data_IF_080575408008
#
_entry.id   IF_080575408008
#
_cell.length_a   1.000
_cell.length_b   1.000
_cell.length_c   1.000
_cell.angle_alpha   90.00
_cell.angle_beta   90.00
_cell.angle_gamma   90.00
#
_symmetry.space_group_name_H-M   'P 1'
#
loop_
_entity.id
_entity.type
_entity.pdbx_description
1 polymer ?
#
# COMPACT_ATOMS: atom_id res chain seq x y z
N UNK A 1 15.78 -20.95 -7.69
CA UNK A 1 15.92 -20.09 -9.13
C UNK A 1 17.52 -19.69 -8.95
N UNK A 2 17.20 -19.52 -10.73
CA UNK A 2 18.98 -19.78 -11.21
C UNK A 2 19.30 -18.07 -10.97
N UNK A 3 20.64 -17.88 -10.98
CA UNK A 3 21.16 -16.23 -10.46
C UNK A 3 20.97 -15.46 -11.21
N UNK A 4 20.55 -15.84 -12.80
CA UNK A 4 19.93 -14.59 -13.39
C UNK A 4 18.68 -14.11 -13.27
N UNK A 5 17.76 -15.15 -12.79
CA UNK A 5 16.47 -14.39 -11.92
C UNK A 5 17.00 -13.53 -11.09
N UNK A 6 17.56 -14.42 -10.26
CA UNK A 6 17.93 -13.61 -8.34
C UNK A 6 18.28 -11.90 -9.25
N UNK A 7 18.87 -11.91 -10.11
CA UNK A 7 19.80 -10.49 -10.68
C UNK A 7 18.58 -9.86 -11.07
N UNK A 8 17.45 -10.26 -11.43
CA UNK A 8 16.59 -9.19 -12.13
C UNK A 8 15.38 -9.11 -11.10
N UNK A 9 15.57 -9.11 -9.82
CA UNK A 9 14.95 -8.70 -8.61
C UNK A 9 15.65 -8.15 -7.87
N UNK A 10 16.91 -7.67 -8.15
CA UNK A 10 17.80 -6.66 -7.39
C UNK A 10 18.34 -5.58 -9.34
N UNK A 11 17.60 -5.52 -10.24
CA UNK A 11 18.35 -4.56 -11.11
C UNK A 11 18.15 -3.47 -10.85
N UNK A 12 18.89 -2.15 -10.93
CA UNK A 12 18.62 -1.05 -10.49
C UNK A 12 19.15 0.11 -11.93
N UNK A 13 18.53 0.64 -12.85
CA UNK A 13 18.81 1.35 -13.50
C UNK A 13 19.12 3.08 -12.88
N UNK A 14 20.40 3.70 -13.36
CA UNK A 14 20.83 4.67 -13.20
C UNK A 14 21.81 4.56 -11.94
N UNK A 15 22.23 5.72 -11.38
CA UNK A 15 23.07 5.89 -10.58
C UNK A 15 22.67 5.94 -8.87
N UNK A 16 23.41 4.48 -8.79
CA UNK A 16 23.54 3.80 -7.60
C UNK A 16 24.21 5.04 -6.50
N UNK A 17 23.46 6.06 -6.10
CA UNK A 17 23.97 7.50 -5.38
C UNK A 17 24.61 6.65 -3.81
N UNK A 18 23.41 6.05 -3.12
CA UNK A 18 23.71 4.94 -2.13
C UNK A 18 24.28 3.82 -2.78
N UNK A 19 25.46 3.60 -2.70
CA UNK A 19 26.16 2.40 -3.12
C UNK A 19 26.36 1.45 -2.02
N UNK A 20 25.87 1.68 -0.91
CA UNK A 20 25.71 0.64 0.59
C UNK A 20 24.40 0.93 1.44
N UNK A 21 23.44 1.54 1.44
CA UNK A 21 22.41 2.06 2.46
C UNK A 21 20.96 2.44 1.97
N UNK A 22 20.44 0.95 2.02
CA UNK A 22 18.84 1.38 0.95
C UNK A 22 18.03 3.06 2.31
N UNK A 23 17.33 3.62 1.74
CA UNK A 23 16.36 4.17 2.25
C UNK A 23 15.49 4.07 3.08
N UNK A 24 15.17 4.42 4.33
CA UNK A 24 13.89 3.89 5.42
C UNK A 24 12.98 4.87 5.98
N UNK A 25 14.13 6.21 6.25
CA UNK A 25 12.92 7.54 6.63
C UNK A 25 13.48 9.06 5.69
N UNK A 26 13.05 9.64 6.01
CA UNK A 26 13.06 11.22 5.09
C UNK A 26 13.95 11.98 5.88
N UNK A 27 15.03 12.57 5.67
CA UNK A 27 15.70 13.87 6.32
C UNK A 27 15.18 15.18 5.57
N UNK A 28 15.75 15.70 6.90
CA UNK A 28 15.46 17.25 6.60
C UNK A 28 16.15 17.74 5.29
N UNK A 29 16.80 17.24 4.35
CA UNK A 29 17.15 18.13 3.22
C UNK A 29 15.80 17.55 2.15
N UNK A 30 15.15 16.80 2.21
CA UNK A 30 14.12 15.76 1.15
C UNK A 30 12.67 16.94 1.51
N UNK A 31 13.08 17.98 2.12
CA UNK A 31 11.62 19.01 1.93
C UNK A 31 11.33 19.12 0.84
N UNK A 32 11.77 19.88 0.30
CA UNK A 32 11.62 20.07 -1.20
C UNK A 32 11.18 19.36 -2.52
N UNK A 33 11.65 17.81 -2.11
CA UNK A 33 11.07 16.60 -2.58
C UNK A 33 9.83 16.38 -1.73
N UNK A 34 9.30 16.08 -0.84
CA UNK A 34 8.01 15.96 -0.41
C UNK A 34 7.11 17.11 -0.71
N UNK A 35 7.67 18.10 -0.49
CA UNK A 35 6.77 19.36 -1.42
C UNK A 35 6.21 19.28 -2.65
N UNK A 36 7.64 19.20 -3.11
CA UNK A 36 6.91 18.69 -4.79
C UNK A 36 6.09 17.49 -5.22
N UNK A 37 6.37 16.18 -4.29
CA UNK A 37 5.32 14.83 -4.17
C UNK A 37 4.04 15.36 -4.15
N UNK A 38 3.95 16.30 -2.71
CA UNK A 38 2.77 16.64 -2.40
C UNK A 38 1.08 17.77 -3.43
N UNK A 39 2.66 18.16 -4.17
CA UNK A 39 1.68 19.32 -4.90
C UNK A 39 1.55 18.09 -5.85
N UNK A 40 2.12 17.49 -6.41
CA UNK A 40 1.59 16.49 -7.41
C UNK A 40 0.58 15.07 -6.78
N UNK A 41 0.32 15.04 -5.51
CA UNK A 41 -0.71 14.09 -5.20
C UNK A 41 -2.06 15.18 -5.29
N UNK A 42 -1.89 16.87 -5.22
CA UNK A 42 -2.93 17.35 -5.24
C UNK A 42 -3.46 17.81 -6.44
N UNK A 43 -2.59 17.60 -7.62
CA UNK A 43 -2.43 17.83 -9.10
C UNK A 43 -3.94 16.61 -9.15
N UNK A 44 -3.11 15.09 -8.73
CA UNK A 44 -3.75 13.60 -9.15
C UNK A 44 -5.22 14.51 -8.79
N UNK A 45 -5.19 14.50 -7.52
CA UNK A 45 -6.75 14.82 -6.43
C UNK A 45 -7.54 15.62 -7.43
N UNK A 46 -6.95 16.81 -7.75
CA UNK A 46 -7.76 17.97 -8.78
C UNK A 46 -7.98 17.50 -10.07
N UNK A 47 -7.11 16.89 -10.56
CA UNK A 47 -7.51 15.76 -11.95
C UNK A 47 -8.35 15.03 -11.86
N UNK A 48 -8.80 14.38 -10.83
CA UNK A 48 -9.96 13.23 -10.70
C UNK A 48 -11.23 13.87 -10.19
N UNK A 49 -11.00 14.40 -8.78
CA UNK A 49 -11.83 14.85 -8.20
C UNK A 49 -12.58 15.80 -8.41
N UNK A 50 -11.94 16.84 -9.25
CA UNK A 50 -11.98 18.23 -9.40
C UNK A 50 -13.56 18.88 -9.47
N UNK A 51 -14.74 17.17 -10.15
CA UNK A 51 -16.41 17.73 -9.91
C UNK A 51 -16.75 17.68 -8.66
N UNK A 52 -16.00 17.03 -7.44
CA UNK A 52 -16.39 16.64 -6.63
C UNK A 52 -15.76 17.47 -5.40
N UNK A 53 -16.64 18.90 -5.05
CA UNK A 53 -15.57 19.96 -4.77
C UNK A 53 -15.15 19.46 -2.91
N UNK A 54 -15.77 18.66 -2.50
CA UNK A 54 -15.73 18.55 -0.88
C UNK A 54 -14.37 17.36 -0.72
N UNK A 55 -14.26 15.98 -1.79
CA UNK A 55 -13.29 15.26 -1.86
C UNK A 55 -12.16 15.82 -2.39
N UNK A 56 -12.14 16.94 -3.43
CA UNK A 56 -11.01 17.49 -3.93
C UNK A 56 -10.52 18.69 -2.77
N UNK A 57 -11.43 19.32 -2.35
CA UNK A 57 -10.85 20.24 -1.05
C UNK A 57 -10.17 19.02 0.50
N UNK A 58 -10.71 18.06 0.86
CA UNK A 58 -10.82 17.23 1.33
C UNK A 58 -8.72 16.90 1.48
N UNK A 59 -9.06 16.32 -0.21
CA UNK A 59 -7.66 15.59 -0.04
C UNK A 59 -6.66 16.88 -0.29
N UNK A 60 -6.72 17.78 -0.51
CA UNK A 60 -5.74 18.96 -0.83
C UNK A 60 -5.55 20.02 0.41
N UNK A 61 -5.95 19.89 1.73
CA UNK A 61 -6.14 20.10 2.67
C UNK A 61 -4.92 18.60 4.06
N UNK A 62 -5.58 17.37 3.56
CA UNK A 62 -4.73 16.51 3.85
C UNK A 62 -3.21 16.72 3.23
N UNK A 63 -2.91 17.17 1.64
CA UNK A 63 -1.60 17.29 1.19
C UNK A 63 -0.86 18.83 2.14
N UNK A 64 -1.59 19.85 2.17
CA UNK A 64 -1.38 20.91 2.94
C UNK A 64 -0.99 20.27 4.66
N UNK A 65 -1.16 19.22 5.02
CA UNK A 65 -1.17 18.98 6.73
C UNK A 65 -0.01 17.95 6.54
N UNK A 66 0.29 17.31 5.52
CA UNK A 66 1.26 16.56 5.00
C UNK A 66 3.02 17.55 5.71
N UNK A 67 2.95 18.85 4.54
CA UNK A 67 4.16 19.70 3.71
C UNK A 67 4.42 20.22 5.39
N UNK A 68 3.32 20.67 6.74
CA UNK A 68 3.27 21.38 7.85
C UNK A 68 3.96 20.13 8.64
N UNK A 69 3.13 19.28 8.40
CA UNK A 69 3.65 17.74 9.41
C UNK A 69 5.51 17.72 9.46
N UNK A 70 5.82 17.71 8.20
CA UNK A 70 7.06 17.25 7.96
C UNK A 70 8.27 17.99 8.02
N UNK A 71 7.70 19.66 8.17
CA UNK A 71 8.39 20.84 8.56
C UNK A 71 8.48 20.21 10.36
N UNK A 72 7.76 20.44 11.00
CA UNK A 72 7.90 19.60 12.31
C UNK A 72 8.76 18.99 12.65
N UNK A 73 8.51 17.88 12.10
CA UNK A 73 8.70 16.13 12.59
C UNK A 73 10.64 16.36 11.40
N UNK A 74 10.38 16.76 10.44
CA UNK A 74 12.16 16.75 10.27
C UNK A 74 12.98 17.85 10.44
N UNK A 75 12.19 19.11 9.91
CA UNK A 75 12.75 19.79 9.78
C UNK A 75 12.85 20.03 8.48
N UNK A 76 13.39 21.76 8.02
CA UNK A 76 13.63 22.69 6.58
C UNK A 76 14.86 22.66 6.22
N UNK A 77 15.31 21.93 5.15
CA UNK A 77 16.06 22.55 4.53
C UNK A 77 16.39 22.08 2.67
N UNK A 78 16.46 23.84 2.31
CA UNK A 78 16.56 23.83 0.99
C UNK A 78 17.44 22.90 0.41
N UNK A 79 17.55 22.17 -0.90
CA UNK A 79 17.91 21.78 -1.60
C UNK A 79 17.74 21.64 -2.40
N UNK A 80 18.14 21.76 -3.96
CA UNK A 80 17.77 21.33 -5.41
C UNK A 80 16.89 19.64 -5.32
N UNK A 81 15.62 19.54 -5.60
CA UNK A 81 14.90 18.82 -5.40
C UNK A 81 15.75 17.27 -6.80
N UNK A 82 15.49 16.36 -6.51
CA UNK A 82 16.08 15.01 -7.02
C UNK A 82 15.55 15.43 -8.53
N UNK A 83 14.27 15.58 -8.68
CA UNK A 83 13.54 15.43 -10.24
C UNK A 83 14.46 16.68 -11.37
N UNK A 84 14.34 17.56 -10.45
CA UNK A 84 15.60 18.56 -11.27
C UNK A 84 16.68 18.25 -11.48
N UNK A 85 17.53 17.50 -10.05
CA UNK A 85 19.18 17.16 -10.43
C UNK A 85 19.03 16.34 -11.59
N UNK A 86 18.33 15.26 -11.55
CA UNK A 86 18.29 13.86 -12.13
C UNK A 86 16.89 13.79 -13.03
N UNK A 87 16.17 14.37 -13.72
CA UNK A 87 15.75 14.21 -14.42
C UNK A 87 15.47 12.84 -15.38
N UNK A 88 16.31 12.14 -15.39
CA UNK A 88 16.57 10.83 -16.49
C UNK A 88 16.19 9.98 -15.12
N UNK A 89 15.91 10.13 -13.85
CA UNK A 89 15.30 9.07 -13.12
C UNK A 89 14.00 8.47 -13.01
N UNK A 90 13.34 9.75 -13.88
CA UNK A 90 11.73 9.82 -14.42
C UNK A 90 11.78 8.31 -15.39
N UNK A 91 12.82 8.47 -16.23
CA UNK A 91 12.57 7.56 -17.20
C UNK A 91 12.79 6.29 -16.34
N UNK A 92 13.70 5.97 -15.76
CA UNK A 92 14.31 5.22 -14.92
C UNK A 92 12.89 4.58 -14.15
N UNK A 93 11.99 5.28 -13.46
CA UNK A 93 11.08 4.71 -12.78
C UNK A 93 10.15 4.33 -13.74
N UNK A 94 9.94 4.99 -15.20
CA UNK A 94 8.75 4.06 -15.97
C UNK A 94 9.35 2.71 -16.57
N UNK A 95 10.70 2.70 -16.20
CA UNK A 95 10.72 1.30 -17.13
C UNK A 95 11.34 0.42 -15.86
N UNK A 96 11.44 0.76 -15.11
CA UNK A 96 10.86 0.17 -13.66
C UNK A 96 9.46 -0.70 -13.84
N UNK A 97 8.65 0.23 -13.70
CA UNK A 97 7.05 -0.07 -13.41
C UNK A 97 6.69 -1.08 -14.59
N UNK A 98 7.37 -1.00 -16.07
CA UNK A 98 7.03 -1.63 -16.92
C UNK A 98 7.78 -2.70 -17.13
N UNK A 99 9.27 -2.90 -16.71
CA UNK A 99 9.30 -4.22 -16.26
C UNK A 99 8.96 -5.24 -15.44
N UNK A 100 8.31 -4.81 -14.61
CA UNK A 100 7.54 -5.27 -13.22
C UNK A 100 5.83 -5.42 -13.35
N UNK A 101 5.23 -4.88 -14.59
CA UNK A 101 3.73 -4.71 -14.83
C UNK A 101 3.44 -6.67 -14.89
N UNK A 102 2.67 -6.85 -14.18
CA UNK A 102 2.27 -8.54 -13.74
C UNK A 102 1.44 -8.60 -15.37
N UNK A 103 1.53 -9.97 -15.86
CA UNK A 103 1.45 -10.52 -17.14
C UNK A 103 -0.75 -10.40 -16.99
N UNK A 104 -0.65 -10.93 -16.07
CA UNK A 104 -2.61 -10.59 -15.69
C UNK A 104 -3.02 -9.28 -15.76
N UNK A 105 -2.15 -8.40 -15.63
CA UNK A 105 -2.67 -6.81 -15.69
C UNK A 105 -3.39 -6.32 -17.41
N UNK A 106 -2.89 -7.08 -17.95
CA UNK A 106 -3.25 -6.93 -19.88
C UNK A 106 -4.59 -7.88 -20.28
N UNK A 107 -4.71 -9.04 -19.57
CA UNK A 107 -5.66 -9.41 -19.88
C UNK A 107 -7.33 -9.02 -18.91
N UNK A 108 -6.67 -8.06 -17.50
CA UNK A 108 -7.93 -7.54 -16.53
C UNK A 108 -8.33 -6.39 -17.60
N UNK A 109 -7.19 -5.22 -18.11
CA UNK A 109 -7.91 -4.09 -18.85
C UNK A 109 -7.56 -4.71 -20.55
N UNK A 110 -7.77 -5.87 -21.21
CA UNK A 110 -8.60 -6.04 -21.97
C UNK A 110 -9.84 -6.48 -22.11
N UNK A 111 -10.07 -7.44 -20.80
CA UNK A 111 -11.32 -7.74 -20.60
C UNK A 111 -12.24 -6.40 -20.45
N UNK A 112 -12.22 -5.26 -19.49
CA UNK A 112 -12.86 -4.03 -19.20
C UNK A 112 -13.04 -3.76 -21.10
N UNK A 113 -12.01 -3.35 -22.00
CA UNK A 113 -12.09 -2.61 -23.00
C UNK A 113 -12.68 -3.51 -24.01
N UNK A 114 -12.99 -5.07 -23.83
CA UNK A 114 -13.88 -5.98 -24.57
C UNK A 114 -15.42 -5.69 -24.47
N UNK A 115 -15.63 -5.32 -23.36
CA UNK A 115 -17.25 -5.29 -22.64
C UNK A 115 -17.02 -3.77 -23.33
N UNK A 116 -16.44 -2.77 -22.96
CA UNK A 116 -17.23 -1.28 -24.17
C UNK A 116 -17.38 -1.16 -25.20
N UNK A 117 -16.58 -2.34 -26.37
CA UNK A 117 -16.41 -2.62 -27.67
C UNK A 117 -18.06 -3.20 -27.65
N UNK A 118 -18.28 -4.05 -26.73
CA UNK A 118 -19.82 -5.32 -26.72
C UNK A 118 -20.91 -4.33 -26.25
N UNK A 119 -20.69 -3.15 -25.40
CA UNK A 119 -21.48 -2.37 -25.34
C UNK A 119 -21.92 -1.21 -26.50
N UNK A 120 -21.18 -0.59 -27.37
CA UNK A 120 -21.33 0.21 -28.34
C UNK A 120 -21.54 -0.63 -29.79
N UNK A 121 -20.87 -2.08 -29.57
CA UNK A 121 -21.67 -2.88 -30.58
C UNK A 121 -22.61 -3.21 -30.56
N UNK A 122 -23.65 -3.23 -29.58
CA UNK A 122 -24.93 -3.83 -29.31
C UNK A 122 -25.91 -2.62 -28.45
N UNK A 123 -26.04 -1.63 -29.22
CA UNK A 123 -26.62 -0.56 -28.59
C UNK A 123 -27.75 -0.69 -27.83
N UNK A 124 -29.04 -2.14 -28.48
CA UNK A 124 -30.55 -2.27 -28.57
C UNK A 124 -30.15 -3.19 -27.55
N UNK A 125 -29.42 -3.48 -26.85
CA UNK A 125 -29.38 -4.86 -25.61
C UNK A 125 -29.41 -3.94 -24.37
N UNK A 126 -30.21 -4.58 -23.25
CA UNK A 126 -30.55 -3.77 -22.44
C UNK A 126 -29.34 -3.64 -20.98
N UNK A 127 -28.05 -3.00 -21.41
CA UNK A 127 -26.83 -3.17 -20.96
C UNK A 127 -26.91 -2.38 -19.66
N UNK A 128 -28.02 -1.20 -19.36
CA UNK A 128 -28.23 -0.70 -18.08
C UNK A 128 -27.07 0.04 -17.45
N UNK A 129 -25.97 0.56 -18.66
CA UNK A 129 -24.89 1.34 -18.06
C UNK A 129 -25.09 2.79 -16.60
N UNK A 130 -25.81 3.22 -17.49
CA UNK A 130 -26.01 4.36 -16.12
C UNK A 130 -26.39 3.98 -14.25
N UNK A 131 -27.14 2.75 -14.38
CA UNK A 131 -27.22 2.25 -13.30
C UNK A 131 -25.68 1.32 -12.96
N UNK A 132 -25.29 0.62 -13.51
CA UNK A 132 -24.29 0.36 -13.08
C UNK A 132 -22.75 1.04 -12.46
N UNK A 133 -23.15 2.65 -13.13
CA UNK A 133 -22.38 3.61 -12.94
C UNK A 133 -22.86 4.02 -11.17
N UNK A 134 -23.89 4.09 -11.41
CA UNK A 134 -24.60 4.48 -10.20
C UNK A 134 -24.39 3.25 -8.57
N UNK A 135 -24.33 2.14 -9.07
CA UNK A 135 -23.73 0.91 -8.19
C UNK A 135 -22.48 1.57 -7.72
N UNK A 136 -21.35 1.34 -9.31
CA UNK A 136 -20.03 1.73 -8.87
C UNK A 136 -19.35 2.37 -8.28
N UNK A 137 -20.36 4.06 -8.15
CA UNK A 137 -19.59 5.08 -7.56
C UNK A 137 -20.22 4.56 -5.95
N UNK A 138 -21.61 4.22 -5.84
CA UNK A 138 -22.10 3.89 -4.59
C UNK A 138 -21.28 2.77 -3.82
N UNK A 139 -20.46 1.76 -4.28
CA UNK A 139 -19.58 1.26 -3.85
C UNK A 139 -18.25 1.28 -3.48
N UNK A 140 -17.50 2.80 -4.36
CA UNK A 140 -16.27 3.40 -3.91
C UNK A 140 -17.05 4.42 -2.74
N UNK A 141 -17.72 5.23 -2.37
CA UNK A 141 -18.14 5.76 -1.44
C UNK A 141 -18.25 4.60 -0.46
N UNK A 142 -19.35 3.62 -0.23
CA UNK A 142 -19.07 2.67 1.05
C UNK A 142 -17.81 2.34 0.94
N UNK A 143 -16.49 1.81 0.54
CA UNK A 143 -15.81 1.22 0.68
C UNK A 143 -14.88 2.75 1.15
N UNK A 144 -14.72 4.06 0.96
CA UNK A 144 -14.65 5.35 1.33
C UNK A 144 -15.08 5.69 2.63
N UNK A 145 -16.25 5.19 2.56
CA UNK A 145 -16.61 5.98 3.74
C UNK A 145 -16.57 4.77 5.34
N UNK A 146 -16.43 3.74 4.90
CA UNK A 146 -16.46 2.69 5.55
C UNK A 146 -15.03 2.38 5.96
N UNK A 147 -14.06 2.67 5.25
CA UNK A 147 -12.59 2.66 5.45
C UNK A 147 -12.19 4.52 6.77
N UNK A 148 -12.74 4.99 6.50
CA UNK A 148 -12.90 6.89 7.28
C UNK A 148 -13.39 6.05 8.72
N UNK A 149 -14.56 5.81 8.74
CA UNK A 149 -15.09 5.18 9.90
C UNK A 149 -13.79 3.82 10.54
N UNK A 150 -13.60 2.78 10.34
CA UNK A 150 -12.67 2.02 10.42
C UNK A 150 -11.30 2.58 11.60
N UNK A 151 -10.35 3.66 10.24
CA UNK A 151 -9.30 4.36 10.71
C UNK A 151 -10.03 4.82 11.66
N UNK A 152 -11.18 5.72 11.82
CA UNK A 152 -11.14 6.82 12.93
C UNK A 152 -11.63 5.84 13.88
N UNK A 153 -12.38 4.69 14.02
CA UNK A 153 -12.80 3.94 15.48
C UNK A 153 -11.22 3.83 15.96
N UNK A 154 -9.94 3.16 14.86
CA UNK A 154 -8.60 3.08 15.45
C UNK A 154 -7.93 4.13 15.84
N UNK A 155 -8.27 5.40 15.80
CA UNK A 155 -7.70 7.18 15.83
C UNK A 155 -7.73 6.88 17.20
N UNK A 156 -9.29 6.47 17.90
CA UNK A 156 -9.92 7.36 18.92
C UNK A 156 -9.48 5.81 19.73
N UNK A 157 -8.90 4.76 19.45
CA UNK A 157 -8.60 3.62 20.11
C UNK A 157 -6.94 3.84 20.96
N UNK A 158 -6.11 4.55 19.93
CA UNK A 158 -4.67 4.41 20.22
C UNK A 158 -4.24 5.98 20.70
N UNK A 159 -5.57 6.74 20.41
CA UNK A 159 -5.22 8.12 21.03
C UNK A 159 -5.86 7.83 22.53
N UNK A 160 -6.36 6.87 23.02
CA UNK A 160 -6.95 6.48 24.54
C UNK A 160 -5.65 6.05 25.20
N UNK A 161 -5.59 5.04 24.31
CA UNK A 161 -4.04 4.01 24.97
C UNK A 161 -2.99 4.82 24.60
N UNK A 162 -2.45 6.01 24.44
CA UNK A 162 -1.64 6.40 23.84
C UNK A 162 -0.11 6.27 24.46
N UNK A 163 -0.60 5.80 25.87
CA UNK A 163 0.74 5.38 26.84
C UNK A 163 1.51 4.02 26.68
N UNK A 164 0.36 2.93 25.93
CA UNK A 164 0.52 1.58 25.76
C UNK A 164 1.85 1.83 23.89
N UNK A 165 1.06 3.00 23.39
CA UNK A 165 1.85 3.13 21.51
C UNK A 165 3.26 3.80 21.87
N UNK A 166 3.13 4.44 23.26
CA UNK A 166 4.33 5.22 23.65
C UNK A 166 5.24 3.92 24.07
N UNK A 167 4.65 3.47 25.32
CA UNK A 167 5.74 1.79 25.74
C UNK A 167 6.59 1.32 24.38
N UNK A 168 5.46 0.63 23.48
CA UNK A 168 6.25 0.12 22.55
C UNK A 168 6.87 0.34 21.81
N UNK A 169 6.66 2.04 21.30
CA UNK A 169 7.71 2.74 20.35
C UNK A 169 9.06 3.01 21.06
N UNK A 170 8.89 3.16 22.30
CA UNK A 170 10.23 3.43 23.17
C UNK A 170 11.48 1.95 23.08
N UNK A 171 10.64 0.94 23.05
CA UNK A 171 11.12 -0.18 22.71
C UNK A 171 11.81 -0.72 21.48
N UNK A 172 11.67 0.25 20.18
CA UNK A 172 10.99 0.35 19.25
C UNK A 172 12.46 1.08 18.29
N UNK A 173 13.09 1.12 16.87
CA UNK A 173 13.64 1.96 16.36
C UNK A 173 12.96 3.54 16.59
N UNK A 174 12.00 3.81 16.67
CA UNK A 174 10.79 4.63 16.53
C UNK A 174 10.75 5.55 18.22
N UNK A 175 11.72 4.93 18.75
CA UNK A 175 12.19 5.81 20.09
C UNK A 175 12.49 6.96 20.06
N UNK A 176 13.34 8.03 19.03
CA UNK A 176 13.42 9.26 18.83
C UNK A 176 12.38 10.51 17.82
N UNK A 177 11.15 9.06 18.02
CA UNK A 177 10.40 10.19 17.54
C UNK A 177 9.44 10.59 18.25
N UNK A 178 9.28 9.30 19.38
CA UNK A 178 8.72 9.71 20.77
C UNK A 178 8.95 10.63 21.70
N UNK A 179 10.67 10.76 21.86
CA UNK A 179 11.14 11.18 23.06
C UNK A 179 11.95 12.68 22.47
N UNK A 180 11.60 12.99 21.17
CA UNK A 180 12.73 14.68 21.05
C UNK A 180 11.97 15.09 20.38
N UNK A 181 10.66 15.11 19.77
CA UNK A 181 10.31 15.87 18.36
C UNK A 181 8.35 15.96 18.52
N UNK A 182 7.99 16.25 19.58
CA UNK A 182 6.77 15.83 19.63
C UNK A 182 5.58 14.83 21.05
N UNK A 183 4.27 15.75 20.38
CA UNK A 183 2.92 14.68 21.59
C UNK A 183 3.13 13.53 20.78
N UNK A 184 3.16 12.36 21.16
CA UNK A 184 3.16 10.90 20.60
C UNK A 184 0.95 11.08 20.23
N UNK A 185 0.02 11.88 20.62
CA UNK A 185 -1.04 11.99 20.05
C UNK A 185 -0.67 12.81 18.56
N UNK A 186 0.38 13.54 18.53
CA UNK A 186 0.38 14.69 17.16
C UNK A 186 0.67 13.22 16.12
N UNK A 187 1.61 12.64 17.03
CA UNK A 187 2.14 11.14 15.58
C UNK A 187 1.32 10.01 15.25
N UNK A 188 0.40 9.63 16.07
CA UNK A 188 -1.15 9.56 15.96
C UNK A 188 -1.30 10.02 14.69
N UNK A 189 -2.26 11.27 15.21
CA UNK A 189 -3.17 11.77 14.18
C UNK A 189 -2.17 11.91 12.97
N UNK A 190 -1.27 12.26 12.83
CA UNK A 190 -0.20 12.34 11.65
C UNK A 190 0.05 10.70 10.81
N UNK A 191 -0.61 9.96 11.49
CA UNK A 191 -0.30 8.19 10.89
C UNK A 191 -1.96 8.37 10.36
N UNK A 192 -2.91 8.56 11.17
CA UNK A 192 -4.11 9.02 10.64
C UNK A 192 -4.44 9.63 9.51
N UNK A 193 -4.29 10.83 9.07
CA UNK A 193 -3.87 11.63 8.06
C UNK A 193 -3.08 11.19 6.49
N UNK A 194 -2.04 10.60 6.95
CA UNK A 194 -0.93 9.56 6.23
C UNK A 194 -2.31 8.50 5.43
N UNK A 195 -2.58 7.50 6.50
CA UNK A 195 -3.55 7.07 5.99
C UNK A 195 -5.01 7.05 4.92
N UNK A 196 -5.08 8.26 5.75
CA UNK A 196 -6.17 8.81 4.92
C UNK A 196 -6.02 9.46 3.24
N UNK A 197 -4.83 10.10 3.45
CA UNK A 197 -4.36 10.87 1.48
C UNK A 197 -3.73 9.68 0.82
N UNK A 198 -2.93 8.67 1.81
CA UNK A 198 -3.34 7.18 1.27
C UNK A 198 -4.08 6.60 0.12
N UNK A 199 -5.20 6.38 0.96
CA UNK A 199 -6.43 5.53 0.30
C UNK A 199 -6.79 6.21 -0.37
N UNK A 200 -7.42 7.76 -0.18
CA UNK A 200 -7.33 8.46 -1.11
C UNK A 200 -7.04 8.67 -2.39
N UNK A 201 -5.59 8.57 -2.68
CA UNK A 201 -4.77 8.77 -3.92
C UNK A 201 -4.67 7.18 -4.65
N UNK A 202 -5.31 5.88 -3.51
CA UNK A 202 -4.83 4.52 -4.31
C UNK A 202 -6.19 4.31 -5.02
N UNK A 203 -7.25 5.12 -4.18
CA UNK A 203 -8.39 4.30 -5.44
C UNK A 203 -8.92 5.68 -6.59
N UNK A 204 -7.57 6.61 -6.78
CA UNK A 204 -8.09 7.26 -7.92
C UNK A 204 -8.01 6.38 -8.94
N UNK A 205 -6.93 5.11 -9.57
CA UNK A 205 -7.51 4.99 -11.07
C UNK A 205 -8.68 4.32 -11.00
N UNK A 206 -9.06 3.79 -9.67
CA UNK A 206 -10.45 3.54 -9.82
C UNK A 206 -11.67 4.31 -9.81
N UNK A 207 -11.24 5.39 -9.69
CA UNK A 207 -12.43 6.46 -9.43
C UNK A 207 -12.80 6.63 -10.95
N UNK A 208 -11.65 6.96 -11.83
CA UNK A 208 -11.16 7.22 -13.42
C UNK A 208 -12.19 5.75 -13.78
N UNK A 209 -11.67 4.99 -13.76
CA UNK A 209 -11.85 3.61 -14.54
C UNK A 209 -13.59 4.20 -14.58
N UNK A 210 -14.39 3.70 -13.58
CA UNK A 210 -15.89 4.33 -13.30
C UNK A 210 -16.37 5.48 -13.99
N UNK A 211 -15.45 6.89 -13.95
CA UNK A 211 -15.80 7.96 -14.59
C UNK A 211 -16.39 7.86 -15.87
N UNK A 212 -14.85 6.84 -16.59
CA UNK A 212 -14.71 6.97 -18.43
C UNK A 212 -15.05 5.70 -19.20
N UNK A 213 -15.09 4.54 -18.44
CA UNK A 213 -15.86 3.20 -18.91
C UNK A 213 -17.00 2.78 -18.55
N UNK A 214 -17.45 2.19 -19.65
CA UNK A 214 -18.83 1.70 -19.07
C UNK A 214 -18.82 -0.01 -18.87
N UNK A 215 -19.57 -0.16 -18.11
CA UNK A 215 -20.41 -1.67 -17.55
C UNK A 215 -21.69 -1.78 -17.35
N UNK A 216 -22.08 -3.36 -17.91
CA UNK A 216 -23.08 -3.80 -18.45
C UNK A 216 -23.60 -4.68 -17.35
N UNK A 217 -25.20 -4.50 -17.31
CA UNK A 217 -25.63 -5.40 -16.19
C UNK A 217 -25.74 -6.75 -16.52
N UNK A 218 -25.74 -7.19 -18.17
CA UNK A 218 -26.11 -8.25 -19.08
C UNK A 218 -24.56 -9.17 -18.97
N UNK A 219 -23.65 -8.38 -19.07
CA UNK A 219 -22.39 -9.30 -18.66
C UNK A 219 -21.86 -9.16 -17.36
N UNK A 220 -22.55 -8.61 -16.57
CA UNK A 220 -21.88 -8.34 -14.90
C UNK A 220 -21.55 -10.31 -14.35
N UNK A 221 -22.80 -11.24 -14.83
CA UNK A 221 -22.25 -12.52 -14.43
C UNK A 221 -21.14 -13.21 -14.57
N UNK A 222 -20.81 -12.67 -15.80
CA UNK A 222 -19.91 -13.71 -16.79
C UNK A 222 -18.23 -13.03 -16.22
N UNK A 223 -18.58 -11.28 -16.56
CA UNK A 223 -17.23 -10.83 -15.87
C UNK A 223 -16.67 -10.58 -15.02
N UNK A 224 -17.75 -11.19 -13.84
CA UNK A 224 -17.52 -11.40 -12.56
C UNK A 224 -16.89 -12.51 -12.26
N UNK A 225 -16.88 -13.63 -13.01
CA UNK A 225 -16.51 -14.94 -12.94
C UNK A 225 -14.85 -14.63 -13.31
N UNK A 226 -14.78 -14.03 -14.21
CA UNK A 226 -13.75 -13.74 -15.18
C UNK A 226 -12.65 -13.13 -14.36
N UNK A 227 -13.17 -12.44 -13.59
CA UNK A 227 -12.23 -11.40 -12.73
C UNK A 227 -11.99 -12.10 -11.90
N UNK A 228 -12.97 -12.84 -10.94
CA UNK A 228 -12.33 -13.84 -9.69
C UNK A 228 -11.18 -14.68 -10.61
N UNK A 229 -10.92 -15.24 -11.68
CA UNK A 229 -10.58 -16.77 -11.70
C UNK A 229 -9.17 -15.51 -12.32
N UNK A 230 -9.00 -14.57 -13.08
CA UNK A 230 -7.80 -13.64 -12.98
C UNK A 230 -7.47 -12.77 -12.13
N UNK A 231 -7.49 -12.63 -10.94
CA UNK A 231 -7.01 -12.28 -9.63
C UNK A 231 -6.62 -13.31 -9.13
N UNK A 232 -7.33 -14.73 -9.15
CA UNK A 232 -7.21 -15.77 -8.42
C UNK A 232 -5.55 -16.73 -8.87
N UNK A 233 -5.46 -16.06 -10.50
CA UNK A 233 -4.41 -16.03 -11.04
C UNK A 233 -3.02 -15.20 -10.44
N UNK A 234 -3.72 -14.23 -9.79
CA UNK A 234 -2.83 -12.71 -9.39
C UNK A 234 -2.18 -13.16 -8.21
N UNK A 235 -2.88 -13.55 -7.37
CA UNK A 235 -2.55 -14.22 -6.22
C UNK A 235 -1.38 -14.93 -6.39
N UNK A 236 -1.12 -16.06 -7.12
CA UNK A 236 0.07 -17.04 -7.25
C UNK A 236 1.35 -15.96 -7.53
N UNK A 237 1.59 -14.88 -8.44
CA UNK A 237 2.38 -13.75 -8.89
C UNK A 237 2.20 -12.71 -7.97
N UNK A 238 1.76 -12.25 -7.05
CA UNK A 238 1.49 -10.70 -6.25
C UNK A 238 2.82 -11.21 -5.30
N UNK A 239 3.38 -11.95 -4.76
CA UNK A 239 4.54 -11.78 -4.21
C UNK A 239 5.56 -11.59 -4.68
N UNK A 240 5.87 -12.26 -5.68
CA UNK A 240 6.95 -12.05 -6.62
C UNK A 240 6.78 -10.52 -6.86
N UNK A 241 5.61 -10.32 -7.59
CA UNK A 241 5.16 -8.93 -8.08
C UNK A 241 5.94 -7.83 -7.15
N UNK A 242 4.88 -7.78 -5.64
CA UNK A 242 5.29 -6.76 -4.68
C UNK A 242 6.50 -6.94 -3.75
N UNK A 243 7.42 -7.77 -3.66
CA UNK A 243 8.96 -8.05 -3.67
C UNK A 243 9.61 -7.38 -4.31
N UNK A 244 9.50 -7.16 -5.78
CA UNK A 244 10.50 -6.56 -6.49
C UNK A 244 9.99 -5.02 -6.61
N UNK A 245 8.95 -4.67 -6.41
CA UNK A 245 8.36 -3.13 -6.27
C UNK A 245 8.37 -2.29 -4.50
N UNK A 246 8.72 -3.19 -3.60
CA UNK A 246 8.97 -2.47 -2.51
C UNK A 246 10.61 -2.62 -2.51
N UNK A 247 11.24 -3.55 -2.87
CA UNK A 247 12.60 -3.53 -3.00
C UNK A 247 13.03 -2.59 -3.98
N UNK A 248 12.33 -1.58 -4.86
CA UNK A 248 12.75 -1.00 -5.45
C UNK A 248 12.61 0.41 -4.90
N UNK A 249 11.27 0.72 -3.99
CA UNK A 249 10.95 1.77 -3.45
C UNK A 249 12.18 1.97 -1.97
N UNK A 250 12.76 0.88 -2.09
CA UNK A 250 13.89 1.19 -0.37
C UNK A 250 15.24 1.32 -0.97
N UNK A 251 15.65 0.91 -2.48
CA UNK A 251 16.82 0.94 -3.08
C UNK A 251 16.94 1.73 -3.95
N UNK A 252 16.24 2.59 -4.84
CA UNK A 252 15.53 3.59 -5.40
C UNK A 252 15.78 4.65 -4.53
N UNK A 253 15.91 5.89 -4.68
CA UNK A 253 15.73 7.41 -4.42
C UNK A 253 14.74 7.48 -4.66
N UNK A 254 14.51 8.01 -6.25
CA UNK A 254 13.45 8.22 -6.98
C UNK A 254 12.02 7.71 -6.19
N UNK A 255 12.01 6.54 -6.04
CA UNK A 255 11.16 5.42 -5.75
C UNK A 255 11.00 5.90 -4.22
N UNK A 256 11.35 5.99 -3.34
CA UNK A 256 11.97 6.18 -1.99
C UNK A 256 11.37 7.28 -1.67
N UNK A 257 11.49 8.71 -2.22
CA UNK A 257 11.11 10.22 -1.95
C UNK A 257 9.78 10.23 -2.71
N UNK A 258 9.57 9.92 -3.80
CA UNK A 258 8.03 10.40 -4.57
C UNK A 258 7.24 8.95 -4.34
N UNK A 259 7.55 7.89 -3.95
CA UNK A 259 6.15 6.75 -4.34
C UNK A 259 5.94 6.28 -2.61
N UNK A 260 7.38 5.42 -2.14
CA UNK A 260 7.37 4.60 -1.07
C UNK A 260 7.11 5.45 0.27
N UNK A 261 7.93 6.16 0.58
CA UNK A 261 8.69 6.74 1.80
C UNK A 261 7.26 7.44 2.85
N UNK A 262 6.54 7.79 2.03
CA UNK A 262 5.49 8.50 2.42
C UNK A 262 4.47 7.85 3.45
N UNK A 263 4.87 6.44 3.21
CA UNK A 263 4.03 5.51 4.26
C UNK A 263 5.18 5.35 5.97
N UNK A 264 6.27 5.37 5.55
CA UNK A 264 7.37 5.05 6.21
C UNK A 264 7.66 6.38 7.22
N UNK A 265 7.13 7.54 6.58
CA UNK A 265 7.25 9.03 7.28
C UNK A 265 6.10 8.64 8.83
N UNK A 266 5.36 7.41 8.84
CA UNK A 266 4.26 7.72 9.66
C UNK A 266 4.55 6.67 10.72
N UNK A 267 4.40 7.07 12.20
CA UNK A 267 4.50 5.70 13.06
C UNK A 267 3.75 4.21 12.15
N UNK A 268 3.80 3.49 12.39
CA UNK A 268 3.61 2.59 12.08
C UNK A 268 2.19 1.64 13.33
N UNK A 269 1.46 2.39 12.76
CA UNK A 269 0.25 1.48 12.84
C UNK A 269 -0.87 1.13 11.98
N UNK A 270 -1.86 0.93 12.73
CA UNK A 270 -3.10 0.34 12.22
C UNK A 270 -4.05 1.68 11.42
N UNK A 271 -3.24 2.91 11.09
CA UNK A 271 -3.61 3.98 10.65
C UNK A 271 -3.07 4.31 9.40
N UNK A 272 -1.61 4.08 8.94
CA UNK A 272 -0.96 4.64 7.78
C UNK A 272 -1.57 3.80 6.38
N UNK A 273 -2.06 2.56 6.41
CA UNK A 273 -2.04 1.73 5.96
C UNK A 273 -2.89 1.50 4.97
N UNK A 274 -2.36 1.67 3.44
CA UNK A 274 -3.44 0.99 2.54
C UNK A 274 -2.34 0.50 1.20
N UNK A 275 -2.30 -1.01 1.08
CA UNK A 275 -1.15 -2.01 0.72
C UNK A 275 0.01 -1.45 1.20
N UNK A 276 0.86 -0.89 2.08
CA UNK A 276 1.67 -0.70 1.85
C UNK A 276 2.64 0.35 1.42
N UNK A 277 1.39 1.63 1.15
CA UNK A 277 1.88 2.50 -0.63
C UNK A 277 2.04 3.57 0.35
N UNK A 278 3.46 4.15 -0.15
CA UNK A 278 3.25 5.40 -0.07
C UNK A 278 2.28 6.36 -1.19
N UNK A 279 1.85 7.68 -1.15
CA UNK A 279 1.21 8.40 -1.49
C UNK A 279 1.08 8.17 -3.32
N UNK A 280 1.84 8.24 -3.82
CA UNK A 280 1.82 8.22 -5.09
C UNK A 280 2.00 6.69 -5.42
N UNK A 281 2.47 6.07 -4.98
CA UNK A 281 2.98 4.53 -5.36
C UNK A 281 1.77 3.97 -5.20
N UNK A 282 0.72 4.80 -4.57
CA UNK A 282 -0.75 4.12 -4.39
C UNK A 282 -1.68 4.25 -5.49
N UNK A 283 -0.99 5.23 -6.25
CA UNK A 283 -1.69 5.40 -7.91
C UNK A 283 -1.07 4.38 -8.65
N UNK A 284 0.72 4.27 -9.09
CA UNK A 284 0.90 3.56 -9.79
C UNK A 284 1.00 1.97 -9.80
N UNK A 285 0.69 1.71 -8.29
CA UNK A 285 0.30 -0.26 -8.49
C UNK A 285 -0.79 -0.59 -8.45
N UNK A 286 -2.04 0.73 -8.21
CA UNK A 286 -3.58 0.31 -8.70
C UNK A 286 -3.49 1.13 -10.16
N UNK A 287 -2.81 1.83 -10.69
CA UNK A 287 -3.01 2.23 -12.13
C UNK A 287 -2.46 1.32 -13.05
N UNK A 288 -1.21 0.82 -12.76
CA UNK A 288 -0.07 0.50 -13.25
C UNK A 288 0.32 -0.94 -12.62
N UNK A 289 -0.18 -2.02 -11.94
CA UNK A 289 0.40 -3.10 -11.37
C UNK A 289 -1.02 -4.41 -10.71
N UNK A 290 -1.94 -3.87 -10.19
CA UNK A 290 -2.91 -4.71 -9.71
C UNK A 290 -4.12 -4.39 -10.64
N UNK A 291 -4.28 -5.60 -11.04
CA UNK A 291 -5.64 -5.49 -12.24
C UNK A 291 -6.89 -5.06 -11.48
N UNK A 292 -6.86 -4.77 -10.27
CA UNK A 292 -8.25 -5.02 -9.38
C UNK A 292 -9.26 -3.63 -10.13
N UNK A 293 -8.41 -2.70 -10.14
CA UNK A 293 -9.25 -1.33 -10.96
C UNK A 293 -9.88 -1.56 -12.14
N UNK A 294 -9.30 -2.75 -13.11
CA UNK A 294 -9.99 -2.65 -14.10
C UNK A 294 -10.98 -3.73 -13.99
N UNK A 295 -11.23 -4.45 -12.83
CA UNK A 295 -12.51 -5.13 -12.60
C UNK A 295 -14.00 -4.72 -12.83
N UNK A 296 -15.17 -6.06 -12.72
CA UNK A 296 -16.33 -4.76 -12.97
C UNK A 296 -16.40 -4.58 -10.99
N UNK A 297 -17.10 -3.31 -10.83
CA UNK A 297 -17.22 -3.05 -9.56
C UNK A 297 -17.71 -3.58 -8.69
N UNK A 298 -18.24 -4.54 -8.76
CA UNK A 298 -18.71 -5.74 -7.74
C UNK A 298 -17.36 -5.99 -7.51
N UNK A 299 -16.42 -6.67 -7.73
CA UNK A 299 -15.55 -7.57 -7.75
C UNK A 299 -14.35 -6.29 -7.17
N UNK A 300 -14.18 -5.19 -7.97
CA UNK A 300 -13.22 -3.85 -7.49
C UNK A 300 -13.22 -3.90 -6.01
N UNK A 301 -14.44 -3.77 -5.77
CA UNK A 301 -15.02 -3.30 -4.28
C UNK A 301 -14.46 -4.00 -3.30
N UNK A 302 -15.08 -5.37 -4.00
CA UNK A 302 -14.48 -6.69 -3.07
C UNK A 302 -13.05 -7.03 -2.67
N UNK A 303 -12.27 -6.77 -3.86
CA UNK A 303 -10.90 -7.32 -3.78
C UNK A 303 -9.97 -6.59 -3.26
N UNK A 304 -10.58 -4.81 -3.45
CA UNK A 304 -10.06 -3.29 -2.52
C UNK A 304 -9.87 -2.99 -1.45
N UNK A 305 -11.32 -3.78 -1.03
CA UNK A 305 -11.66 -3.93 0.07
C UNK A 305 -10.78 -4.64 0.55
N UNK A 306 -10.83 -6.06 0.76
CA UNK A 306 -9.84 -6.98 1.22
C UNK A 306 -8.56 -6.87 1.43
N UNK A 307 -7.88 -6.25 0.55
CA UNK A 307 -6.87 -5.78 0.26
C UNK A 307 -6.11 -4.59 1.62
N UNK A 308 -7.24 -3.91 1.39
CA UNK A 308 -6.90 -2.50 2.40
C UNK A 308 -7.60 -3.08 3.79
N UNK A 309 -8.36 -3.57 4.05
CA UNK A 309 -8.08 -3.97 5.21
C UNK A 309 -6.95 -4.89 6.11
N UNK A 310 -7.09 -5.54 5.24
CA UNK A 310 -5.25 -6.48 5.42
C UNK A 310 -4.82 -5.90 5.74
N UNK A 311 -4.62 -5.48 4.88
CA UNK A 311 -3.13 -4.23 5.03
C UNK A 311 -3.23 -3.14 5.78
N UNK A 312 -4.30 -3.07 6.45
CA UNK A 312 -4.75 -1.85 8.17
C UNK A 312 -4.12 -2.75 8.75
N UNK A 313 -5.04 -3.79 9.04
CA UNK A 313 -4.57 -4.75 10.08
C UNK A 313 -3.11 -5.82 10.46
N UNK A 314 -2.74 -5.60 9.32
CA UNK A 314 -1.32 -6.37 9.11
C UNK A 314 -0.35 -5.32 9.65
N UNK A 315 -0.62 -4.21 9.03
CA UNK A 315 0.47 -3.08 9.72
C UNK A 315 -0.12 -2.18 11.16
N UNK A 316 -0.94 -2.93 11.89
CA UNK A 316 -0.93 -2.51 13.44
C UNK A 316 -0.22 -3.53 13.93
N UNK A 317 1.07 -2.60 14.48
CA UNK A 317 1.77 -2.68 15.28
C UNK A 317 1.99 -2.59 16.65
N UNK A 318 1.46 -1.93 17.30
CA UNK A 318 1.34 -2.12 18.71
C UNK A 318 -0.50 -3.00 19.13
N UNK A 319 0.20 -4.39 19.60
CA UNK A 319 -0.80 -4.83 20.48
C UNK A 319 -1.44 -4.83 21.22
N UNK A 320 -2.64 -5.42 21.64
CA UNK A 320 -3.85 -5.11 22.33
C UNK A 320 -4.67 -3.80 21.88
N UNK A 321 -4.14 -3.09 20.70
CA UNK A 321 -4.75 -2.01 20.22
C UNK A 321 -5.47 -2.22 19.27
N UNK A 322 -6.94 -1.60 18.59
CA UNK A 322 -7.73 -1.80 17.60
C UNK A 322 -7.12 -1.52 16.78
N UNK A 323 -6.28 -2.24 15.42
CA UNK A 323 -7.44 -3.36 15.01
C UNK A 323 -7.06 -4.80 15.37
N UNK A 324 -7.48 -5.07 16.12
CA UNK A 324 -6.78 -6.45 16.36
C UNK A 324 -6.34 -7.60 15.70
N UNK A 325 -5.63 -7.66 15.56
CA UNK A 325 -5.03 -9.24 15.04
C UNK A 325 -5.05 -9.95 15.93
N UNK A 326 -5.20 -11.51 15.79
CA UNK A 326 -4.76 -12.74 16.50
C UNK A 326 -3.39 -12.73 16.47
N UNK A 327 -2.96 -13.35 18.00
CA UNK A 327 -1.54 -13.45 18.28
C UNK A 327 -0.78 -14.33 17.04
N UNK A 328 -1.33 -15.79 16.74
CA UNK A 328 -1.12 -16.83 16.33
C UNK A 328 -1.27 -16.19 15.02
N UNK A 329 -1.57 -14.77 14.11
CA UNK A 329 -1.65 -14.63 12.64
C UNK A 329 -0.44 -14.02 12.62
N UNK A 330 -0.09 -12.87 13.73
CA UNK A 330 1.15 -11.91 13.98
C UNK A 330 2.44 -13.05 13.66
N UNK A 331 2.04 -14.13 14.44
CA UNK A 331 3.68 -15.30 14.51
C UNK A 331 3.77 -15.28 13.18
N UNK A 332 2.45 -15.49 12.44
CA UNK A 332 2.60 -16.12 10.87
C UNK A 332 3.18 -15.02 10.08
N UNK A 333 3.02 -13.90 10.39
CA UNK A 333 3.77 -12.62 9.60
C UNK A 333 4.70 -12.28 10.05
N UNK A 334 5.52 -11.34 8.92
CA UNK A 334 6.65 -10.92 9.35
C UNK A 334 6.70 -9.53 8.74
N UNK A 335 6.35 -9.45 7.72
CA UNK A 335 6.17 -8.12 6.38
C UNK A 335 6.22 -7.13 7.33
N UNK A 336 5.73 -6.86 8.51
CA UNK A 336 5.84 -5.21 8.89
C UNK A 336 7.03 -5.12 9.95
N UNK A 337 7.79 -6.14 10.31
CA UNK A 337 8.76 -6.28 10.57
C UNK A 337 10.31 -5.32 10.39
N UNK A 338 9.40 -5.14 9.14
CA UNK A 338 11.28 -3.78 8.26
C UNK A 338 10.98 -2.61 8.74
N UNK A 339 9.61 -2.02 9.45
CA UNK A 339 9.27 -0.72 9.78
C UNK A 339 10.10 -0.95 11.52
N UNK A 340 10.68 -1.67 11.37
CA UNK A 340 11.77 -1.50 12.56
C UNK A 340 12.90 -1.46 12.38
N UNK A 341 12.86 -0.89 10.94
CA UNK A 341 14.83 -0.63 10.71
C UNK A 341 15.38 -1.79 10.33
N UNK A 342 15.10 -2.57 9.87
CA UNK A 342 15.78 -3.86 9.49
C UNK A 342 15.24 -3.66 7.37
N UNK A 343 15.79 -3.47 6.67
CA UNK A 343 14.81 -3.60 5.74
C UNK A 343 14.03 -4.49 4.95
N UNK A 344 14.61 -5.79 5.28
CA UNK A 344 14.02 -6.90 4.74
C UNK A 344 12.71 -6.93 6.19
N UNK A 345 11.98 -8.08 5.41
CA UNK A 345 11.47 -8.43 4.23
C UNK A 345 11.42 -7.74 3.40
N UNK A 346 11.09 -7.92 1.99
CA UNK A 346 10.44 -7.02 1.00
C UNK A 346 9.26 -7.89 0.35
N UNK A 347 8.79 -8.73 0.47
CA UNK A 347 8.13 -9.58 0.27
C UNK A 347 6.55 -9.36 1.45
N UNK A 348 5.22 -10.52 1.40
CA UNK A 348 4.53 -10.37 2.15
C UNK A 348 5.13 -11.42 3.83
N UNK A 349 6.17 -11.90 3.71
CA UNK A 349 7.25 -12.43 4.72
C UNK A 349 5.79 -13.19 5.18
N UNK A 350 4.80 -14.03 4.54
CA UNK A 350 4.08 -14.96 5.70
C UNK A 350 4.30 -16.46 5.57
N UNK A 351 4.17 -17.31 6.40
CA UNK A 351 4.86 -18.73 6.94
C UNK A 351 3.28 -19.59 7.34
N UNK A 352 2.51 -20.20 6.76
CA UNK A 352 1.28 -20.74 6.77
C UNK A 352 2.11 -22.04 7.36
N UNK A 353 2.92 -22.77 7.24
CA UNK A 353 3.21 -23.84 7.42
C UNK A 353 4.73 -23.85 8.86
N UNK A 354 4.63 -22.53 9.44
CA UNK A 354 5.07 -22.30 11.33
C UNK A 354 4.36 -23.26 12.18
N UNK A 355 5.36 -24.22 12.52
CA UNK A 355 4.66 -24.90 13.86
C UNK A 355 4.28 -24.70 14.57
N UNK A 356 3.20 -24.94 15.33
CA UNK A 356 1.95 -24.36 16.41
C UNK A 356 1.23 -23.16 16.36
N UNK A 357 0.77 -23.11 14.79
CA UNK A 357 0.02 -22.27 14.92
C UNK A 357 -1.52 -22.88 14.67
N UNK A 358 -2.81 -22.45 15.39
CA UNK A 358 -3.77 -22.68 15.71
C UNK A 358 -4.40 -23.09 14.14
N UNK A 359 -5.21 -24.28 14.38
CA UNK A 359 -5.82 -24.98 12.97
C UNK A 359 -6.41 -24.22 12.22
N UNK A 360 -7.33 -23.07 12.79
CA UNK A 360 -8.21 -21.86 12.35
C UNK A 360 -7.16 -20.77 11.17
N UNK A 361 -6.24 -20.46 11.85
CA UNK A 361 -5.40 -20.04 11.50
C UNK A 361 -4.85 -20.50 9.67
N UNK A 362 -3.92 -21.67 10.52
CA UNK A 362 -3.35 -22.31 9.33
C UNK A 362 -4.52 -22.62 8.06
N UNK A 363 -5.51 -23.13 8.11
CA UNK A 363 -6.32 -22.84 7.08
C UNK A 363 -7.07 -21.95 6.69
N UNK A 364 -7.28 -21.12 7.07
CA UNK A 364 -7.53 -19.62 6.75
C UNK A 364 -6.45 -18.97 5.73
N UNK A 365 -4.73 -19.01 6.08
CA UNK A 365 -3.67 -18.73 5.50
C UNK A 365 -3.92 -19.95 4.15
N UNK A 366 -3.89 -21.24 4.40
CA UNK A 366 -4.15 -22.22 3.06
C UNK A 366 -5.42 -22.10 2.29
N UNK A 367 -6.12 -21.38 2.15
CA UNK A 367 -7.23 -21.24 1.28
C UNK A 367 -6.06 -19.88 -0.25
N UNK A 368 -5.64 -19.63 -0.01
CA UNK A 368 -4.77 -18.94 -0.81
C UNK A 368 -3.84 -20.10 -1.80
N UNK A 369 -2.79 -19.37 -2.59
CA UNK A 369 -2.14 -20.06 -3.14
C UNK A 369 -0.63 -20.15 -2.33
N UNK A 370 0.19 -21.48 -2.85
CA UNK A 370 1.21 -21.31 -1.72
C UNK A 370 2.07 -20.14 -1.79
N UNK A 371 2.38 -19.77 -3.01
CA UNK A 371 3.18 -18.41 -3.25
C UNK A 371 3.00 -17.81 -2.41
N UNK A 372 1.68 -17.33 -2.39
CA UNK A 372 1.32 -16.22 -1.25
C UNK A 372 1.53 -16.64 0.35
N UNK A 373 1.29 -17.90 1.05
CA UNK A 373 0.70 -18.81 2.05
C UNK A 373 2.18 -18.46 2.77
N UNK A 374 3.19 -18.78 1.72
CA UNK A 374 4.66 -18.88 1.84
C UNK A 374 5.22 -18.52 1.71
N UNK A 375 5.44 -17.08 1.47
CA UNK A 375 5.92 -15.87 0.67
C UNK A 375 7.27 -15.89 1.39
N UNK A 376 7.73 -16.24 2.34
CA UNK A 376 9.23 -16.02 3.26
C UNK A 376 9.75 -16.40 2.21
N UNK A 377 9.28 -17.87 1.50
CA UNK A 377 10.47 -18.90 0.81
C UNK A 377 11.27 -17.57 -0.37
N UNK A 378 10.37 -16.56 -0.42
CA UNK A 378 10.91 -15.85 -1.81
C UNK A 378 12.09 -14.59 -0.89
N UNK A 379 11.86 -14.51 -0.26
CA UNK A 379 12.78 -13.07 0.86
C UNK A 379 13.75 -13.98 0.93
N UNK A 380 13.95 -14.96 1.59
CA UNK A 380 14.81 -15.93 2.25
C UNK A 380 16.18 -16.16 1.11
N UNK A 381 15.03 -16.85 -0.15
CA UNK A 381 15.91 -17.05 -1.45
C UNK A 381 16.87 -16.03 -1.93
N UNK A 382 15.94 -14.46 -1.57
CA UNK A 382 16.36 -13.39 -2.35
C UNK A 382 17.01 -12.75 -1.92
N UNK A 383 17.35 -12.55 -0.51
CA UNK A 383 18.07 -11.27 0.34
C UNK A 383 18.83 -12.27 1.23
N UNK A 384 19.21 -11.21 2.12
CA UNK A 384 19.70 -12.57 3.72
C UNK A 384 18.50 -12.62 4.93
N UNK A 385 17.66 -12.02 4.84
CA UNK A 385 16.40 -12.76 5.32
C UNK A 385 16.77 -14.19 6.22
N UNK A 386 16.44 -14.08 7.14
CA UNK A 386 16.23 -15.16 8.27
C UNK A 386 14.53 -15.05 8.96
N UNK A 387 13.84 -15.96 8.85
CA UNK A 387 12.26 -16.14 9.80
C UNK A 387 12.59 -16.31 11.25
N UNK A 388 13.51 -16.60 11.51
CA UNK A 388 14.31 -16.62 13.28
C UNK A 388 15.25 -15.56 13.58
N UNK A 389 14.70 -14.51 13.10
CA UNK A 389 15.78 -12.93 13.61
C UNK A 389 15.07 -12.47 14.87
N UNK A 390 16.42 -12.25 15.73
CA UNK A 390 15.83 -11.03 17.21
C UNK A 390 15.02 -10.60 17.01
N UNK A 391 14.44 -9.26 15.81
CA UNK A 391 13.55 -8.73 15.76
C UNK A 391 12.10 -9.11 15.87
N UNK A 392 12.16 -10.42 15.36
CA UNK A 392 10.60 -10.74 15.54
C UNK A 392 10.61 -11.43 16.92
N UNK A 393 11.71 -12.25 17.37
CA UNK A 393 11.56 -12.49 18.59
C UNK A 393 11.16 -11.42 19.66
N UNK A 394 11.66 -10.11 19.38
CA UNK A 394 11.40 -9.15 20.18
C UNK A 394 10.37 -8.86 19.88
N UNK A 395 9.67 -8.75 18.73
CA UNK A 395 8.31 -8.08 18.54
C UNK A 395 7.17 -9.29 19.14
N UNK A 396 7.34 -10.34 18.87
CA UNK A 396 6.80 -11.63 19.69
C UNK A 396 6.52 -11.22 20.92
N UNK A 397 7.55 -10.91 21.95
CA UNK A 397 7.18 -10.82 23.40
C UNK A 397 6.45 -9.97 23.69
N UNK A 398 6.76 -8.24 22.55
CA UNK A 398 5.89 -7.11 23.01
C UNK A 398 5.02 -7.75 22.83
N UNK A 399 3.96 -8.49 21.73
CA UNK A 399 2.87 -8.92 21.70
C UNK A 399 2.03 -9.47 22.73
N UNK A 400 3.16 -10.66 23.40
CA UNK A 400 2.68 -11.25 24.84
C UNK A 400 2.65 -10.54 26.13
N UNK A 401 3.50 -9.18 25.93
CA UNK A 401 2.90 -8.28 27.00
C UNK A 401 2.07 -7.43 26.97
N UNK A 402 1.34 -7.32 26.16
CA UNK A 402 0.47 -5.96 25.71
C UNK A 402 -1.09 -7.23 25.14
N UNK A 403 -1.18 -8.12 24.88
CA UNK A 403 -2.33 -9.50 24.64
C UNK A 403 -3.01 -9.56 26.25
#
# INVERSE_FOLDING_TARGET
>A
MQEKQKRRFHRLFGARKYKHKPKINYAKSDFLDYVLMMLMCAAAIYGAYGREPWLCAFGVALCFFMIVSFSVRHGVLFKMPLLLRRPQEIIYLFAHKIENLPRLYWPALGLVLLENVLIQATPSWPHHVEFMRQVGFGLLYLHLGGFFIYRTVSLVDHWRKHDVVSSVLLQSPWKNVGLVRGSIRYEIVHAYVTGLLAHLILVLPWYLVLTYLQFSVLFTPLVCVLNLALHGQFYKAINAWFYRDHWLGHNSELDFLYLHGGHHDAIPLGLIAVGGNGFLEGLFRNGLGYPSTFYNPLIAFFTLSMEVKSDIDAHQFVPGIFPRLPFDFRKATQHSTHHFGHLEPYGFAINADLPGLLPAVAKGLKTFPDEFCNSIALDEELGQFEWDNPRHEWFIKVCEEHE
#
